data_IF_067962439146
#
_entry.id   IF_067962439146
#
_cell.length_a   1.000
_cell.length_b   1.000
_cell.length_c   1.000
_cell.angle_alpha   90.00
_cell.angle_beta   90.00
_cell.angle_gamma   90.00
#
_symmetry.space_group_name_H-M   'P 1'
#
loop_
_entity.id
_entity.type
_entity.pdbx_description
1 polymer ?
#
# COMPACT_ATOMS: atom_id res chain seq x y z
N UNK A 1 16.03 -3.39 10.13
CA UNK A 1 16.22 -3.43 8.42
C UNK A 1 17.26 -3.17 8.14
N UNK A 2 18.13 -3.90 7.15
CA UNK A 2 19.29 -3.33 6.41
C UNK A 2 19.16 -2.56 5.46
N UNK A 3 20.37 -2.39 5.33
CA UNK A 3 20.61 -1.19 4.24
C UNK A 3 20.26 -2.11 2.72
N UNK A 4 20.14 -3.57 2.58
CA UNK A 4 19.71 -3.91 1.53
C UNK A 4 18.19 -4.07 1.11
N UNK A 5 17.30 -3.52 1.48
CA UNK A 5 15.79 -2.96 1.46
C UNK A 5 15.90 -1.85 0.95
N UNK A 6 16.56 -0.54 1.10
CA UNK A 6 16.87 0.31 0.41
C UNK A 6 17.47 0.18 -0.83
N UNK A 7 18.01 -1.05 -0.83
CA UNK A 7 18.90 -0.98 -2.44
C UNK A 7 17.32 -1.94 -3.08
N UNK A 8 16.93 -2.33 -3.18
CA UNK A 8 16.18 -3.23 -4.18
C UNK A 8 14.85 -2.25 -4.01
N UNK A 9 14.65 -1.06 -3.68
CA UNK A 9 13.38 -0.16 -3.62
C UNK A 9 13.56 0.42 -5.24
N UNK A 10 12.79 0.20 -5.99
CA UNK A 10 12.45 0.29 -7.04
C UNK A 10 12.82 1.38 -8.19
N UNK A 11 12.58 1.61 -9.06
CA UNK A 11 12.89 2.60 -10.23
C UNK A 11 11.63 3.44 -10.24
N UNK A 12 10.46 2.76 -9.86
CA UNK A 12 9.53 3.23 -9.93
C UNK A 12 8.73 3.89 -9.06
N UNK A 13 7.82 5.52 -9.74
CA UNK A 13 7.71 6.71 -8.78
C UNK A 13 6.37 6.59 -9.35
N UNK A 14 5.42 6.93 -8.39
CA UNK A 14 3.94 7.81 -8.26
C UNK A 14 4.11 8.92 -8.18
N UNK A 15 3.78 10.30 -9.08
CA UNK A 15 3.23 11.38 -9.05
C UNK A 15 2.33 11.56 -8.20
N UNK A 16 1.15 10.77 -7.85
CA UNK A 16 -0.18 10.62 -7.58
C UNK A 16 -0.32 11.02 -5.90
N UNK A 17 0.56 12.08 -5.38
CA UNK A 17 0.18 12.07 -3.98
C UNK A 17 0.45 13.72 -3.59
N UNK A 18 -0.40 13.87 -2.57
CA UNK A 18 -0.51 15.27 -1.57
C UNK A 18 0.46 15.59 -0.73
N UNK A 19 0.45 17.02 -0.61
CA UNK A 19 1.59 17.75 0.09
C UNK A 19 0.46 18.68 1.40
N UNK A 20 1.19 18.62 1.89
CA UNK A 20 2.55 18.90 2.19
C UNK A 20 2.87 17.35 3.20
N UNK A 21 3.78 16.87 3.36
CA UNK A 21 4.95 15.76 3.94
C UNK A 21 3.76 16.03 4.91
N UNK A 22 3.50 13.95 5.71
CA UNK A 22 2.50 14.16 6.79
C UNK A 22 4.25 14.31 7.92
N UNK A 23 4.04 14.71 9.60
CA UNK A 23 4.47 14.04 10.44
C UNK A 23 4.44 12.63 10.55
N UNK A 24 5.39 11.79 11.15
CA UNK A 24 5.56 10.10 11.59
C UNK A 24 4.66 10.20 12.51
N UNK A 25 4.04 10.79 13.01
CA UNK A 25 3.16 10.48 14.19
C UNK A 25 1.47 10.64 13.78
N UNK A 26 1.62 11.40 12.42
CA UNK A 26 0.45 11.11 11.68
C UNK A 26 -0.07 9.96 11.33
N UNK A 27 1.21 9.28 11.41
CA UNK A 27 0.75 7.87 10.63
C UNK A 27 0.65 6.58 11.47
N UNK A 28 -0.62 6.39 11.33
CA UNK A 28 -1.40 5.48 12.59
C UNK A 28 -2.09 4.20 11.85
N UNK A 29 -1.79 3.71 10.94
CA UNK A 29 -2.94 2.71 10.21
C UNK A 29 -2.05 2.66 9.11
N UNK A 30 -2.58 1.00 8.49
CA UNK A 30 -1.66 0.45 7.10
C UNK A 30 -3.42 -0.11 6.64
N UNK A 31 -2.99 0.25 5.34
CA UNK A 31 -4.65 -0.60 4.82
C UNK A 31 -3.89 -1.55 3.22
N UNK A 32 -4.64 -2.56 3.27
CA UNK A 32 -4.00 -3.59 2.40
C UNK A 32 -4.79 -3.53 1.30
N UNK A 33 -4.84 -3.29 0.52
CA UNK A 33 -5.41 -3.88 -1.18
C UNK A 33 -4.75 -5.06 -1.67
N UNK A 34 -5.44 -5.20 -2.79
CA UNK A 34 -4.98 -6.41 -4.08
C UNK A 34 -5.44 -5.45 -4.99
N UNK A 35 -4.60 -5.74 -6.15
CA UNK A 35 -4.70 -5.11 -7.50
C UNK A 35 -6.18 -5.05 -8.33
N UNK A 36 -6.73 -6.09 -8.19
CA UNK A 36 -8.35 -6.34 -9.06
C UNK A 36 -7.63 -6.81 -10.34
N UNK A 37 -6.08 -6.67 -11.22
CA UNK A 37 -5.78 -6.76 -12.20
C UNK A 37 -5.19 -7.68 -12.14
N UNK A 38 -5.55 -8.15 -14.21
CA UNK A 38 -4.97 -9.64 -14.83
C UNK A 38 -3.42 -9.44 -14.63
N UNK A 39 -2.86 -8.42 -15.05
CA UNK A 39 -1.59 -8.30 -15.07
C UNK A 39 -0.78 -7.28 -13.94
N UNK A 40 0.18 -7.72 -13.46
CA UNK A 40 1.19 -7.17 -12.40
C UNK A 40 1.55 -6.09 -13.13
N UNK A 41 2.14 -5.50 -14.23
CA UNK A 41 2.67 -4.43 -15.21
C UNK A 41 1.55 -3.97 -15.29
N UNK A 42 0.07 -3.71 -15.18
CA UNK A 42 -0.68 -2.65 -15.73
C UNK A 42 -0.92 -2.27 -14.44
N UNK A 43 -0.96 -3.19 -13.46
CA UNK A 43 -1.01 -2.37 -11.88
C UNK A 43 -0.25 -1.65 -11.31
N UNK A 44 1.28 -1.71 -11.70
CA UNK A 44 1.84 -1.09 -11.73
C UNK A 44 2.16 0.30 -12.30
N UNK A 45 2.13 0.33 -13.53
CA UNK A 45 1.28 1.54 -14.60
C UNK A 45 0.34 2.27 -14.73
N UNK A 46 -0.73 1.79 -13.67
CA UNK A 46 -2.07 2.54 -13.25
C UNK A 46 -1.59 3.35 -12.09
N UNK A 47 -0.79 2.86 -10.94
CA UNK A 47 -0.41 2.99 -9.91
C UNK A 47 0.44 4.29 -10.07
N UNK A 48 1.28 4.53 -10.91
CA UNK A 48 2.41 5.19 -11.46
C UNK A 48 2.08 6.94 -12.70
N UNK A 49 0.56 5.97 -13.00
CA UNK A 49 0.23 7.06 -14.27
C UNK A 49 0.02 8.68 -13.65
N UNK A 50 0.35 9.46 -14.14
CA UNK A 50 -0.81 11.04 -13.43
C UNK A 50 -2.16 11.12 -13.95
N UNK A 51 -2.74 10.09 -14.82
CA UNK A 51 -4.41 10.16 -15.42
C UNK A 51 -5.12 9.44 -13.94
N UNK A 52 -4.49 8.51 -13.97
CA UNK A 52 -5.12 7.43 -12.98
C UNK A 52 -5.81 8.12 -11.50
N UNK A 53 -5.22 9.20 -11.25
CA UNK A 53 -5.69 9.54 -9.47
C UNK A 53 -5.39 8.72 -8.41
N UNK A 54 -4.63 7.56 -8.69
CA UNK A 54 -4.66 6.77 -7.73
C UNK A 54 -2.88 6.01 -7.16
N UNK A 55 -3.19 6.08 -6.04
CA UNK A 55 -1.07 5.50 -6.26
C UNK A 55 -1.39 4.78 -4.84
N UNK A 56 -0.09 3.96 -4.30
CA UNK A 56 0.01 3.43 -3.04
C UNK A 56 1.59 3.38 -2.67
N UNK A 57 1.89 3.72 -0.97
CA UNK A 57 2.81 3.60 -0.49
C UNK A 57 4.25 2.65 -1.68
N UNK A 58 3.45 1.44 -1.11
CA UNK A 58 4.35 0.03 -1.88
C UNK A 58 3.50 -0.95 -2.36
N UNK A 59 4.16 -1.41 -3.18
CA UNK A 59 3.10 -2.27 -4.13
C UNK A 59 4.24 -4.09 -4.03
N UNK A 60 3.65 -4.78 -3.72
CA UNK A 60 3.95 -6.46 -3.42
C UNK A 60 4.24 -7.03 -4.75
N UNK A 61 4.80 -7.60 -5.52
CA UNK A 61 5.07 -7.81 -6.64
C UNK A 61 4.65 -9.79 -6.13
N UNK A 62 3.94 -10.40 -7.66
CA UNK A 62 3.53 -12.04 -7.13
C UNK A 62 4.80 -13.28 -6.94
N UNK A 63 5.96 -12.21 -7.13
CA UNK A 63 7.56 -12.96 -6.88
C UNK A 63 8.14 -12.75 -5.36
N UNK A 64 7.21 -11.77 -4.83
CA UNK A 64 7.48 -10.93 -3.30
C UNK A 64 8.18 -9.83 -3.59
N UNK A 65 8.74 -9.50 -4.71
CA UNK A 65 9.43 -8.31 -4.70
C UNK A 65 9.21 -6.78 -4.32
N UNK A 66 9.06 -6.15 -3.43
CA UNK A 66 8.58 -4.66 -2.75
C UNK A 66 8.85 -3.78 -3.64
N UNK A 67 7.97 -3.04 -4.14
CA UNK A 67 8.20 -1.95 -4.85
C UNK A 67 8.45 -0.90 -3.84
N UNK A 68 8.48 0.40 -3.65
CA UNK A 68 8.02 1.56 -2.82
C UNK A 68 7.79 2.55 -3.97
N UNK A 69 6.80 2.78 -4.28
CA UNK A 69 6.08 3.78 -5.12
C UNK A 69 5.79 5.66 -4.88
N UNK A 70 5.34 5.52 -3.76
CA UNK A 70 5.78 6.91 -2.37
C UNK A 70 6.28 6.79 -1.63
N UNK A 71 6.98 7.48 -1.32
CA UNK A 71 7.62 7.64 0.07
C UNK A 71 6.49 8.20 1.09
N UNK A 72 7.12 7.40 2.31
CA UNK A 72 5.86 7.06 3.75
C UNK A 72 5.28 8.75 4.37
N UNK A 73 6.32 9.94 4.23
CA UNK A 73 5.71 10.96 4.69
C UNK A 73 4.52 11.57 3.43
N UNK A 74 4.49 11.42 2.06
CA UNK A 74 3.92 12.20 1.70
C UNK A 74 2.46 11.51 1.63
N UNK A 75 1.32 11.70 1.16
CA UNK A 75 -0.13 11.25 1.08
C UNK A 75 -0.48 10.20 0.29
N UNK A 76 -0.44 9.28 -0.34
CA UNK A 76 -0.29 8.46 -1.50
C UNK A 76 -1.80 8.41 -1.44
N UNK A 77 -2.38 8.07 -2.84
CA UNK A 77 -4.10 8.13 -2.86
C UNK A 77 -4.82 6.77 -3.34
N UNK A 78 -4.87 5.62 -1.99
CA UNK A 78 -5.10 4.52 -2.21
C UNK A 78 -6.32 4.23 -1.30
N UNK A 79 -7.02 5.32 -0.75
CA UNK A 79 -8.11 4.34 0.13
C UNK A 79 -9.66 5.23 -0.21
N UNK A 80 -9.14 6.28 -1.21
CA UNK A 80 -10.46 6.76 -1.67
C UNK A 80 -11.39 7.89 -0.56
N UNK A 81 -12.60 7.41 -1.05
CA UNK A 81 -13.88 7.67 0.44
C UNK A 81 -13.56 6.83 1.40
N UNK A 82 -13.17 7.13 2.57
CA UNK A 82 -12.86 6.18 3.42
C UNK A 82 -13.40 6.27 4.86
N UNK A 83 -13.92 5.79 5.55
CA UNK A 83 -13.75 5.96 7.08
C UNK A 83 -13.79 4.46 7.63
N UNK A 84 -13.16 4.62 9.01
CA UNK A 84 -12.94 3.98 10.09
C UNK A 84 -13.14 4.52 11.53
N UNK A 85 -14.33 4.29 12.45
CA UNK A 85 -14.49 4.72 13.61
C UNK A 85 -15.19 6.09 13.37
N UNK A 86 -14.15 7.04 14.09
CA UNK A 86 -13.99 8.51 14.19
C UNK A 86 -13.27 8.92 12.97
N UNK A 87 -12.32 7.91 11.98
CA UNK A 87 -11.85 8.76 10.81
C UNK A 87 -12.29 8.86 9.49
N UNK A 88 -12.42 9.86 9.03
CA UNK A 88 -12.29 9.86 7.39
C UNK A 88 -11.51 10.34 6.52
N UNK A 89 -11.61 9.92 5.86
CA UNK A 89 -10.12 9.94 4.65
C UNK A 89 -8.96 9.16 5.27
N UNK A 90 -8.76 8.18 5.20
CA UNK A 90 -7.68 7.10 5.84
C UNK A 90 -6.33 7.51 4.75
N UNK A 91 -6.44 8.18 3.79
CA UNK A 91 -4.76 8.71 2.96
C UNK A 91 -4.07 9.45 4.05
N UNK A 92 -4.95 10.19 4.75
CA UNK A 92 -4.06 10.95 5.86
C UNK A 92 -3.31 10.68 6.82
N UNK A 93 -3.89 9.31 7.08
CA UNK A 93 -2.92 8.91 8.62
C UNK A 93 -2.50 7.75 7.71
N UNK A 94 -2.77 7.21 6.81
CA UNK A 94 -2.21 5.39 6.67
C UNK A 94 -1.19 5.30 5.57
N UNK A 95 -0.25 4.32 6.02
CA UNK A 95 0.54 3.43 4.18
C UNK A 95 -0.48 2.59 3.93
N UNK A 96 -0.87 2.87 2.54
CA UNK A 96 -1.64 1.82 1.71
C UNK A 96 -0.55 0.91 1.08
N UNK A 97 -0.79 -0.34 0.90
CA UNK A 97 0.40 -1.47 0.75
C UNK A 97 -0.54 -2.13 -0.85
N UNK A 98 -0.83 -2.35 -1.97
CA UNK A 98 -1.05 -3.08 -2.83
C UNK A 98 -0.25 -4.58 -2.80
N UNK A 99 -1.10 -5.26 -3.29
CA UNK A 99 -0.74 -6.97 -3.24
C UNK A 99 -1.06 -7.45 -4.59
N UNK A 100 0.06 -7.72 -5.56
CA UNK A 100 -0.94 -8.39 -7.32
C UNK A 100 -1.50 -10.04 -6.61
N UNK A 101 -2.78 -9.40 -6.72
CA UNK A 101 -3.46 -10.48 -7.31
C UNK A 101 -5.19 -9.71 -8.34
N UNK A 102 -5.19 -11.05 -9.08
CA UNK A 102 -6.39 -10.71 -10.31
C UNK A 102 -7.65 -10.21 -9.91
N UNK A 103 -7.61 -10.53 -8.45
CA UNK A 103 -9.01 -9.86 -7.75
C UNK A 103 -10.61 -10.98 -8.46
N UNK A 104 -11.81 -11.06 -7.43
CA UNK A 104 -12.57 -11.91 -7.69
C UNK A 104 -12.88 -11.75 -9.07
N UNK A 105 -13.63 -10.30 -9.35
CA UNK A 105 -13.52 -10.11 -11.25
C UNK A 105 -12.67 -11.11 -12.05
N UNK A 106 -11.44 -11.30 -11.94
CA UNK A 106 -10.69 -12.00 -12.81
C UNK A 106 -10.31 -13.56 -12.38
N UNK A 107 -11.08 -13.81 -11.61
CA UNK A 107 -10.70 -15.59 -10.57
C UNK A 107 -9.26 -15.17 -9.45
N UNK A 108 -9.92 -14.29 -8.59
CA UNK A 108 -9.23 -14.59 -7.17
C UNK A 108 -8.08 -15.92 -6.98
N UNK A 109 -6.60 -15.68 -6.41
CA UNK A 109 -6.15 -16.63 -6.42
C UNK A 109 -5.40 -16.27 -5.24
N UNK A 110 -4.71 -17.53 -4.60
CA UNK A 110 -4.29 -17.27 -3.14
C UNK A 110 -2.81 -16.69 -3.07
N UNK A 111 -2.36 -15.71 -2.05
CA UNK A 111 -1.03 -15.13 -2.02
C UNK A 111 -0.29 -15.90 -2.02
N UNK A 112 0.81 -15.85 -3.04
CA UNK A 112 2.27 -16.61 -3.10
C UNK A 112 2.73 -16.99 -1.26
N UNK A 113 3.62 -17.83 -0.78
CA UNK A 113 4.25 -17.57 0.13
C UNK A 113 5.58 -16.61 0.06
N UNK A 114 5.39 -16.51 -1.12
CA UNK A 114 6.61 -15.03 -1.33
C UNK A 114 6.15 -13.71 -1.02
N UNK A 115 5.11 -13.65 -1.29
CA UNK A 115 3.91 -12.40 -1.18
C UNK A 115 3.86 -12.20 0.40
N UNK A 116 3.29 -13.28 0.66
CA UNK A 116 2.75 -13.15 2.43
C UNK A 116 4.27 -13.20 3.64
N UNK A 117 5.17 -13.96 3.30
CA UNK A 117 6.47 -13.49 3.85
C UNK A 117 7.36 -11.79 3.23
N UNK A 118 7.05 -11.22 2.36
CA UNK A 118 7.24 -9.65 2.02
C UNK A 118 6.35 -8.97 3.16
N UNK A 119 5.27 -9.36 3.28
CA UNK A 119 4.00 -8.67 3.77
C UNK A 119 4.22 -8.78 5.11
N UNK A 120 4.90 -9.62 5.66
CA UNK A 120 5.07 -9.64 7.02
C UNK A 120 6.16 -8.90 7.02
N UNK A 121 7.26 -9.28 6.91
CA UNK A 121 8.60 -8.21 6.82
C UNK A 121 8.52 -6.83 6.99
N UNK A 122 7.11 -6.55 5.43
CA UNK A 122 6.96 -5.17 5.41
C UNK A 122 6.11 -4.43 6.81
N UNK A 123 4.83 -4.89 7.02
CA UNK A 123 4.45 -5.01 8.43
C UNK A 123 5.07 -4.86 9.59
N UNK A 124 5.88 -5.62 9.82
CA UNK A 124 6.92 -5.76 11.33
C UNK A 124 7.63 -4.39 11.10
N UNK A 125 7.89 -3.92 10.20
CA UNK A 125 9.41 -2.75 9.59
C UNK A 125 8.21 -1.55 9.68
N UNK A 126 7.04 -1.29 8.98
CA UNK A 126 6.34 0.16 9.21
C UNK A 126 5.53 -0.43 10.91
N UNK A 127 5.36 -1.01 11.31
CA UNK A 127 4.56 -0.71 12.84
C UNK A 127 5.42 -0.69 13.74
N UNK A 128 7.05 -0.90 13.61
CA UNK A 128 8.05 -0.33 14.45
C UNK A 128 8.26 1.08 14.59
N UNK A 129 8.34 1.21 13.06
CA UNK A 129 8.88 2.70 12.36
C UNK A 129 7.91 3.68 12.80
N UNK A 130 6.57 3.36 12.87
CA UNK A 130 5.21 4.29 13.05
C UNK A 130 4.39 4.26 14.31
N UNK A 131 5.14 3.20 15.08
CA UNK A 131 4.38 2.67 16.36
C UNK A 131 3.00 2.44 16.04
N UNK A 132 2.81 1.36 15.00
CA UNK A 132 1.42 1.31 14.77
C UNK A 132 0.61 -0.11 15.21
N UNK A 133 -0.29 -0.41 15.83
CA UNK A 133 -0.72 -1.28 16.67
C UNK A 133 -1.63 -1.83 15.77
N UNK A 134 -1.62 -3.36 15.83
CA UNK A 134 -2.22 -5.00 15.19
C UNK A 134 -3.92 -4.29 14.76
N UNK A 135 -4.22 -3.69 15.49
CA UNK A 135 -6.01 -3.30 15.36
C UNK A 135 -5.84 -2.18 14.11
N UNK A 136 -4.85 -1.55 13.88
CA UNK A 136 -4.53 -0.59 13.21
C UNK A 136 -4.22 -0.70 11.30
N UNK A 137 -3.90 -2.37 11.34
CA UNK A 137 -3.74 -3.02 9.81
C UNK A 137 -4.75 -3.32 9.71
N UNK A 138 -5.48 -2.71 8.30
CA UNK A 138 -6.94 -3.04 7.89
C UNK A 138 -6.87 -3.39 6.62
N UNK A 139 -7.89 -4.35 5.51
CA UNK A 139 -8.11 -4.12 4.95
C UNK A 139 -8.94 -3.16 3.82
N UNK A 140 -8.89 -2.88 2.87
CA UNK A 140 -9.89 -1.83 2.18
C UNK A 140 -11.30 -2.10 2.44
N UNK A 141 -12.16 -3.22 2.50
CA UNK A 141 -13.17 -3.52 2.97
C UNK A 141 -13.31 -2.88 4.63
N UNK A 142 -12.32 -2.84 5.03
CA UNK A 142 -12.84 -2.66 6.61
C UNK A 142 -13.55 -1.18 6.28
N UNK A 143 -12.96 -0.11 5.32
CA UNK A 143 -12.77 1.28 5.53
C UNK A 143 -13.55 1.64 4.34
N UNK A 144 -14.07 1.15 3.18
CA UNK A 144 -14.97 1.56 2.39
C UNK A 144 -15.56 0.34 1.80
N UNK A 145 -16.69 -0.53 2.67
CA UNK A 145 -17.53 -1.55 2.44
C UNK A 145 -18.08 -0.79 1.32
N UNK A 146 -18.62 -1.89 0.01
CA UNK A 146 -19.43 -1.64 -0.77
C UNK A 146 -20.87 -1.54 -0.36
#
# INVERSE_FOLDING_TARGET
MSLKLARNLSRYYSINFSLPKRTKNKITHIILHYTGMKKESEAIKKLCSHKSNVSSHYFIKKNGQLLNLVPDLYTAWHAGKSNWKKLSSLNKCSIGIEISNPGHDYGYKNFSLNQINSLIKLLRYLSKKYNIRKQNILGHSDIAPN
#
